data_IF_170431700187
#
_entry.id   IF_170431700187
#
_cell.length_a   1.000
_cell.length_b   1.000
_cell.length_c   1.000
_cell.angle_alpha   90.00
_cell.angle_beta   90.00
_cell.angle_gamma   90.00
#
_symmetry.space_group_name_H-M   'P 1'
#
loop_
_entity.id
_entity.type
_entity.pdbx_description
1 polymer ?
#
# COMPACT_ATOMS: atom_id res chain seq x y z
N UNK A 1 25.04 -14.64 5.20
CA UNK A 1 24.24 -13.39 6.45
C UNK A 1 23.05 -12.79 5.70
N UNK A 2 22.39 -14.08 5.33
CA UNK A 2 20.76 -13.21 4.59
C UNK A 2 19.92 -12.14 5.72
N UNK A 3 20.30 -10.95 4.72
CA UNK A 3 19.21 -10.37 5.54
C UNK A 3 17.70 -9.97 5.17
N UNK A 4 17.44 -11.03 6.05
CA UNK A 4 15.94 -11.04 6.01
C UNK A 4 15.16 -9.67 6.18
N UNK A 5 14.52 -9.66 4.95
CA UNK A 5 13.94 -8.41 4.89
C UNK A 5 12.55 -8.53 5.48
N UNK A 6 12.40 -8.01 6.46
CA UNK A 6 10.79 -8.57 7.27
C UNK A 6 9.97 -7.59 6.40
N UNK A 7 9.02 -8.33 5.37
CA UNK A 7 7.92 -8.29 4.80
C UNK A 7 7.22 -8.31 5.81
N UNK A 8 6.51 -7.10 6.25
CA UNK A 8 5.19 -6.42 7.12
C UNK A 8 4.28 -5.98 5.94
N UNK A 9 3.26 -6.83 5.71
CA UNK A 9 2.07 -7.03 4.88
C UNK A 9 0.96 -6.52 5.99
N UNK A 10 -0.04 -5.39 5.61
CA UNK A 10 -0.95 -4.68 6.64
C UNK A 10 -1.88 -4.56 5.62
N UNK A 11 -2.63 -5.15 5.75
CA UNK A 11 -4.12 -5.87 5.06
C UNK A 11 -5.28 -4.37 5.38
N UNK A 12 -5.54 -3.21 5.00
CA UNK A 12 -6.74 -2.51 5.02
C UNK A 12 -7.61 -2.36 3.97
N UNK A 13 -9.16 -3.17 4.83
CA UNK A 13 -10.17 -2.79 3.36
C UNK A 13 -11.34 -3.41 4.21
N UNK A 14 -12.57 -2.74 4.33
CA UNK A 14 -13.97 -3.73 4.07
C UNK A 14 -13.94 -4.45 2.93
N UNK A 15 -13.82 -5.63 2.87
CA UNK A 15 -14.56 -6.98 2.36
C UNK A 15 -14.40 -7.24 1.05
N UNK A 16 -14.15 -5.91 0.27
CA UNK A 16 -14.26 -6.23 -1.73
C UNK A 16 -13.14 -5.17 -1.94
N UNK A 17 -11.96 -4.67 -1.17
CA UNK A 17 -11.17 -3.81 -1.85
C UNK A 17 -10.35 -3.90 -0.91
N UNK A 18 -9.43 -4.84 -1.02
CA UNK A 18 -7.98 -5.19 -0.46
C UNK A 18 -6.63 -4.12 -0.92
N UNK A 19 -6.94 -2.98 -0.31
CA UNK A 19 -5.68 -2.48 -0.01
C UNK A 19 -4.46 -3.00 0.44
N UNK A 20 -3.36 -3.30 -0.24
CA UNK A 20 -2.33 -4.50 0.58
C UNK A 20 -1.01 -2.78 0.83
N UNK A 21 -0.39 -2.98 2.05
CA UNK A 21 0.85 -2.28 2.13
C UNK A 21 1.88 -3.40 2.84
N UNK A 22 3.24 -3.10 2.26
CA UNK A 22 4.36 -3.69 2.32
C UNK A 22 5.38 -2.39 2.56
N UNK A 23 6.32 -2.99 3.08
CA UNK A 23 7.48 -2.06 3.85
C UNK A 23 8.85 -2.79 3.00
N UNK A 24 9.70 -2.52 2.65
CA UNK A 24 10.89 -3.23 1.04
C UNK A 24 11.98 -2.40 1.34
N UNK A 25 13.05 -2.76 1.82
CA UNK A 25 13.92 -1.69 1.47
C UNK A 25 13.81 -0.47 1.59
N UNK A 26 13.39 0.49 2.86
CA UNK A 26 13.42 1.36 2.80
C UNK A 26 11.90 2.36 2.19
N UNK A 27 11.20 1.38 1.35
CA UNK A 27 10.15 2.15 0.71
C UNK A 27 8.76 1.44 1.34
N UNK A 28 7.72 1.98 0.97
CA UNK A 28 6.24 1.55 1.16
C UNK A 28 5.75 1.09 -0.18
N UNK A 29 5.70 0.02 -0.07
CA UNK A 29 4.58 0.02 -1.40
C UNK A 29 3.13 -0.52 -1.20
N UNK A 30 1.87 0.21 -1.42
CA UNK A 30 0.35 0.11 -1.93
C UNK A 30 0.23 -0.30 -3.16
N UNK A 31 -0.75 -1.33 -3.20
CA UNK A 31 -1.52 -2.17 -4.03
C UNK A 31 -2.54 -2.30 -3.88
N UNK A 32 -3.43 -1.80 -4.95
CA UNK A 32 -4.73 -2.49 -5.27
C UNK A 32 -5.28 -3.63 -5.71
N UNK A 33 -5.27 -4.64 -5.12
CA UNK A 33 -5.21 -5.94 -5.56
C UNK A 33 -6.55 -5.97 -6.61
N UNK A 34 -7.31 -4.71 -6.96
CA UNK A 34 -8.29 -5.29 -7.91
C UNK A 34 -8.27 -4.60 -8.95
N UNK A 35 -7.29 -3.35 -9.22
CA UNK A 35 -7.34 -2.50 -9.93
C UNK A 35 -5.78 -2.75 -10.71
N UNK A 36 -5.10 -3.21 -9.87
CA UNK A 36 -3.58 -3.88 -10.81
C UNK A 36 -2.85 -2.63 -10.32
N UNK A 37 -3.27 -1.88 -9.51
CA UNK A 37 -2.71 -0.42 -9.61
C UNK A 37 -1.42 -0.69 -8.10
N UNK A 38 -0.43 -0.43 -8.54
CA UNK A 38 0.87 -0.32 -7.52
C UNK A 38 1.49 1.09 -7.68
N UNK A 39 1.61 1.76 -5.84
CA UNK A 39 2.36 2.71 -6.10
C UNK A 39 3.42 2.55 -5.07
N UNK A 40 4.36 3.23 -4.86
CA UNK A 40 5.22 3.10 -3.95
C UNK A 40 6.10 4.66 -3.54
N UNK A 41 6.14 4.75 -2.19
CA UNK A 41 7.22 5.61 -1.64
C UNK A 41 8.19 5.47 -0.80
N UNK A 42 9.16 6.16 -0.82
CA UNK A 42 10.19 5.96 0.00
C UNK A 42 9.63 6.15 1.89
N UNK A 43 9.89 5.65 2.64
CA UNK A 43 10.01 5.79 3.91
C UNK A 43 9.89 6.97 4.80
N UNK A 44 10.31 7.88 4.22
CA UNK A 44 10.71 9.42 4.45
C UNK A 44 9.62 10.04 4.61
N UNK A 45 8.70 9.71 3.64
CA UNK A 45 7.34 9.87 2.88
C UNK A 45 6.32 9.27 3.39
N UNK A 46 6.31 8.79 4.25
CA UNK A 46 5.38 8.26 5.16
C UNK A 46 3.90 8.96 5.43
N UNK A 47 3.99 10.18 5.36
CA UNK A 47 3.04 11.10 5.21
C UNK A 47 2.08 10.78 4.12
N UNK A 48 2.97 11.57 3.11
CA UNK A 48 1.59 10.85 2.07
C UNK A 48 0.91 9.63 1.50
N UNK A 49 1.88 8.50 2.24
CA UNK A 49 1.37 7.21 2.28
C UNK A 49 -0.09 7.50 2.57
N UNK A 50 -0.90 7.79 3.68
CA UNK A 50 -2.26 7.69 3.87
C UNK A 50 -3.37 8.64 2.50
N UNK A 51 -2.39 9.46 2.08
CA UNK A 51 -2.96 10.60 0.97
C UNK A 51 -3.03 9.46 -0.14
N UNK A 52 -2.10 8.72 -0.31
CA UNK A 52 -2.38 7.79 -1.34
C UNK A 52 -3.57 6.37 -1.15
N UNK A 53 -3.28 6.12 -0.23
CA UNK A 53 -4.48 5.33 0.14
C UNK A 53 -5.41 5.49 -0.10
N UNK A 54 -5.96 6.82 0.28
CA UNK A 54 -7.33 7.52 0.53
C UNK A 54 -8.25 8.33 -0.59
N UNK A 55 -6.99 8.24 -1.88
CA UNK A 55 -7.38 8.45 -2.94
C UNK A 55 -8.11 7.05 -3.53
N UNK A 56 -6.86 5.98 -3.42
CA UNK A 56 -7.11 4.70 -3.77
C UNK A 56 -8.46 4.15 -3.63
N UNK A 57 -9.22 4.17 -2.17
CA UNK A 57 -10.21 3.80 -2.29
C UNK A 57 -11.33 5.04 -2.16
N UNK A 58 -11.04 6.31 -2.32
CA UNK A 58 -11.86 7.18 -3.03
C UNK A 58 -12.53 7.06 -4.54
N UNK A 59 -11.55 6.43 -5.29
CA UNK A 59 -11.72 6.34 -6.64
C UNK A 59 -12.73 5.01 -6.86
N UNK A 60 -12.45 3.88 -5.63
CA UNK A 60 -13.73 2.73 -5.69
C UNK A 60 -15.37 3.22 -5.86
N UNK A 61 -15.01 4.17 -4.67
CA UNK A 61 -16.41 4.21 -4.11
C UNK A 61 -17.28 4.59 -5.56
N UNK A 62 -16.71 5.51 -6.64
CA UNK A 62 -17.04 5.82 -7.75
C UNK A 62 -17.63 5.26 -9.06
N UNK A 63 -17.16 3.79 -8.71
CA UNK A 63 -17.10 2.94 -9.72
C UNK A 63 -18.30 2.10 -9.26
#
# INVERSE_FOLDING_TARGET
MDKVSDKQTLYVGESYSDVELETINNNVYISDTADDECVHFPIERWGEVKAAIDKMVERRQKE
#
